data_IF_210330031410
#
_entry.id   IF_210330031410
#
_cell.length_a   1.000
_cell.length_b   1.000
_cell.length_c   1.000
_cell.angle_alpha   90.00
_cell.angle_beta   90.00
_cell.angle_gamma   90.00
#
_symmetry.space_group_name_H-M   'P 1'
#
loop_
_entity.id
_entity.type
_entity.pdbx_description
1 polymer ?
#
# COMPACT_ATOMS: atom_id res chain seq x y z
N UNK A 1 38.91 4.26 -33.80
CA UNK A 1 38.65 5.20 -32.64
C UNK A 1 39.94 4.74 -31.47
N UNK A 2 41.40 5.48 -31.71
CA UNK A 2 42.44 5.27 -31.10
C UNK A 2 42.34 5.72 -29.71
N UNK A 3 42.65 5.80 -28.36
CA UNK A 3 43.01 6.56 -27.48
C UNK A 3 44.09 7.51 -27.21
N UNK A 4 43.74 8.46 -27.00
CA UNK A 4 45.43 9.36 -26.80
C UNK A 4 46.44 8.84 -25.64
N UNK A 5 47.66 8.85 -25.96
CA UNK A 5 48.50 8.54 -24.95
C UNK A 5 48.75 10.15 -24.32
N UNK A 6 49.05 10.17 -23.09
CA UNK A 6 49.23 11.38 -22.62
C UNK A 6 50.81 10.93 -22.34
N UNK A 7 51.47 12.38 -22.42
CA UNK A 7 52.95 12.31 -22.73
C UNK A 7 53.72 12.66 -20.95
N UNK A 8 54.79 11.77 -20.37
CA UNK A 8 55.04 11.66 -18.68
C UNK A 8 55.49 12.87 -18.22
N UNK A 9 56.05 14.00 -19.14
CA UNK A 9 56.36 14.93 -18.79
C UNK A 9 55.70 15.96 -18.22
N UNK A 10 54.79 16.01 -18.73
CA UNK A 10 53.49 17.09 -18.09
C UNK A 10 53.05 16.97 -16.74
N UNK A 11 53.27 15.55 -16.32
CA UNK A 11 52.85 15.18 -14.85
C UNK A 11 54.09 15.97 -13.48
N UNK A 12 55.41 15.91 -14.20
CA UNK A 12 56.32 16.60 -13.10
C UNK A 12 56.07 17.80 -12.93
N UNK A 13 55.72 18.90 -13.86
CA UNK A 13 55.65 20.11 -13.35
C UNK A 13 53.85 20.77 -12.91
N UNK A 14 53.35 19.78 -13.10
CA UNK A 14 52.07 19.67 -12.12
C UNK A 14 52.36 19.32 -10.52
N UNK A 15 53.68 18.40 -10.32
CA UNK A 15 53.58 17.95 -9.34
C UNK A 15 54.41 19.15 -8.13
N UNK A 16 55.88 19.90 -9.10
CA UNK A 16 56.05 20.73 -8.21
C UNK A 16 55.33 21.98 -7.55
N UNK A 17 54.27 22.35 -8.67
CA UNK A 17 53.52 23.01 -8.42
C UNK A 17 52.67 23.42 -7.35
N UNK A 18 51.66 21.67 -7.43
CA UNK A 18 50.91 21.52 -6.20
C UNK A 18 51.59 21.73 -4.87
N UNK A 19 53.12 21.35 -4.64
CA UNK A 19 53.92 21.14 -3.41
C UNK A 19 54.30 22.38 -2.87
N UNK A 20 54.15 23.56 -3.94
CA UNK A 20 54.74 24.98 -3.58
C UNK A 20 53.12 25.61 -2.92
N UNK A 21 51.98 25.36 -3.45
CA UNK A 21 50.83 25.55 -3.09
C UNK A 21 50.63 24.98 -1.87
N UNK A 22 50.59 23.93 -1.61
CA UNK A 22 50.46 22.57 0.03
C UNK A 22 51.42 23.68 0.72
N UNK A 23 52.57 24.40 0.63
CA UNK A 23 53.68 24.74 1.47
C UNK A 23 53.15 26.09 1.93
N UNK A 24 52.59 27.02 0.64
CA UNK A 24 51.96 28.30 0.76
C UNK A 24 50.69 28.65 2.09
N UNK A 25 50.01 26.77 1.03
CA UNK A 25 48.31 26.80 2.26
C UNK A 25 49.13 26.59 3.94
N UNK A 26 50.16 25.89 4.34
CA UNK A 26 50.19 25.81 5.48
C UNK A 26 51.11 26.88 6.06
N UNK A 27 51.66 27.53 5.77
CA UNK A 27 52.54 28.47 6.41
C UNK A 27 51.20 29.55 6.14
N UNK A 28 50.13 29.68 5.90
CA UNK A 28 49.17 30.69 6.03
C UNK A 28 48.38 29.75 6.95
N UNK A 29 47.69 29.18 7.61
CA UNK A 29 47.27 28.69 8.28
C UNK A 29 48.09 28.40 9.74
N UNK A 30 49.35 28.69 9.63
CA UNK A 30 50.46 28.66 10.66
C UNK A 30 50.27 30.10 11.18
N UNK A 31 50.63 31.04 10.21
CA UNK A 31 50.23 32.62 10.76
C UNK A 31 48.78 32.73 11.20
N UNK A 32 47.49 31.85 10.39
CA UNK A 32 46.26 32.80 10.96
C UNK A 32 46.23 31.77 12.26
N UNK A 33 46.55 30.60 12.36
CA UNK A 33 46.34 30.40 14.09
C UNK A 33 47.40 30.99 14.78
N UNK A 34 48.96 31.58 14.40
CA UNK A 34 49.36 32.37 15.38
C UNK A 34 48.87 33.94 15.55
N UNK A 35 47.98 34.20 15.01
CA UNK A 35 47.56 35.24 14.57
C UNK A 35 45.89 35.06 15.38
N UNK A 36 45.48 33.61 15.22
CA UNK A 36 44.13 33.35 16.38
C UNK A 36 44.70 32.96 17.40
N UNK A 37 45.95 32.80 18.05
CA UNK A 37 46.76 32.48 19.41
C UNK A 37 46.70 34.13 20.05
N UNK A 38 46.53 35.10 19.93
CA UNK A 38 46.13 36.37 20.61
C UNK A 38 44.95 36.09 21.96
N UNK A 39 45.18 35.82 23.25
CA UNK A 39 43.58 34.78 23.92
C UNK A 39 42.74 35.57 24.32
N UNK A 40 42.84 37.05 23.93
CA UNK A 40 41.65 38.00 23.90
C UNK A 40 40.81 38.10 22.88
N UNK A 41 41.48 37.29 21.45
CA UNK A 41 40.31 37.62 20.58
C UNK A 41 39.31 36.03 20.38
N UNK A 42 40.31 35.19 20.44
CA UNK A 42 39.68 33.87 20.49
C UNK A 42 38.70 33.09 21.32
N UNK A 43 38.97 34.23 22.47
CA UNK A 43 37.97 34.09 23.77
C UNK A 43 36.56 34.76 22.74
N UNK A 44 36.86 35.79 22.75
CA UNK A 44 35.65 37.18 21.99
C UNK A 44 34.69 35.90 20.80
N UNK A 45 35.29 35.21 20.08
CA UNK A 45 35.55 34.67 19.22
C UNK A 45 34.45 33.47 19.48
N UNK A 46 34.64 32.74 20.65
CA UNK A 46 34.38 31.40 21.05
C UNK A 46 33.15 31.98 21.92
N UNK A 47 32.85 33.07 22.70
CA UNK A 47 32.09 33.49 23.49
C UNK A 47 31.01 33.69 22.37
N UNK A 48 31.02 34.49 21.33
CA UNK A 48 30.17 34.77 19.91
C UNK A 48 29.62 33.75 19.57
N UNK A 49 30.42 32.34 18.81
CA UNK A 49 30.46 31.29 18.42
C UNK A 49 29.13 30.10 19.62
N UNK A 50 29.31 30.47 20.63
CA UNK A 50 28.48 29.75 22.01
C UNK A 50 27.32 30.59 21.94
N UNK A 51 27.36 32.31 21.96
CA UNK A 51 26.04 33.12 21.68
C UNK A 51 25.22 32.54 20.32
N UNK A 52 25.46 32.22 19.42
CA UNK A 52 25.19 31.40 18.14
C UNK A 52 24.46 30.68 17.73
N UNK A 53 25.42 29.64 18.72
CA UNK A 53 24.82 28.10 19.06
C UNK A 53 23.45 28.24 19.89
N UNK A 54 24.02 28.90 20.89
CA UNK A 54 22.83 29.52 21.74
C UNK A 54 21.24 30.12 21.22
N UNK A 55 21.60 30.52 20.38
CA UNK A 55 20.56 31.36 19.68
C UNK A 55 19.88 30.11 18.59
N UNK A 56 20.99 29.46 17.41
CA UNK A 56 20.29 28.34 16.96
C UNK A 56 19.69 27.69 17.72
N UNK A 57 19.50 27.00 19.07
CA UNK A 57 18.92 26.11 20.20
C UNK A 57 17.97 26.90 20.27
N UNK A 58 17.81 28.19 20.85
CA UNK A 58 16.35 28.93 20.98
C UNK A 58 15.37 28.87 19.68
N UNK A 59 16.01 29.31 18.36
CA UNK A 59 15.33 28.99 17.32
C UNK A 59 14.74 27.69 17.05
N UNK A 60 15.12 26.65 16.85
CA UNK A 60 14.99 25.34 17.12
C UNK A 60 13.96 25.22 18.39
N UNK A 61 13.79 25.27 19.20
CA UNK A 61 13.00 24.96 20.26
C UNK A 61 11.39 25.74 19.83
N UNK A 62 11.97 27.65 19.41
CA UNK A 62 10.95 28.51 18.77
C UNK A 62 10.18 27.57 17.81
N UNK A 63 10.60 27.07 16.84
CA UNK A 63 9.89 26.61 15.71
C UNK A 63 9.33 25.30 16.19
N UNK A 64 9.68 24.05 17.15
CA UNK A 64 9.28 23.21 17.88
C UNK A 64 8.03 23.69 18.17
N UNK A 65 8.08 24.47 19.11
CA UNK A 65 6.92 24.85 20.10
C UNK A 65 5.49 25.53 19.07
N UNK A 66 6.13 26.26 18.06
CA UNK A 66 5.21 27.23 16.94
C UNK A 66 4.74 25.77 16.60
N UNK A 67 5.56 24.77 15.73
CA UNK A 67 4.70 23.62 14.97
C UNK A 67 3.96 22.57 15.96
N UNK A 68 4.03 22.43 17.03
CA UNK A 68 3.10 21.63 17.78
C UNK A 68 2.32 22.53 18.21
N UNK A 69 2.07 23.67 18.36
CA UNK A 69 0.83 24.83 18.17
C UNK A 69 -0.27 24.83 17.42
N UNK A 70 0.37 25.28 16.28
CA UNK A 70 -0.03 24.53 15.18
C UNK A 70 -0.71 23.34 14.58
N UNK A 71 -0.21 22.47 15.10
CA UNK A 71 -1.33 21.05 14.96
C UNK A 71 -1.69 20.91 15.77
N UNK A 72 -1.48 20.98 17.00
CA UNK A 72 -2.80 21.29 18.10
C UNK A 72 -3.84 22.19 17.68
N UNK A 73 -4.06 23.39 16.96
CA UNK A 73 -4.96 24.15 16.38
C UNK A 73 -5.35 23.33 15.20
N UNK A 74 -4.76 23.23 14.53
CA UNK A 74 -5.50 22.01 12.86
C UNK A 74 -5.96 21.22 13.56
N UNK A 75 -5.43 20.34 14.75
CA UNK A 75 -6.51 19.39 15.08
C UNK A 75 -7.77 19.79 15.87
N UNK A 76 -7.97 20.85 16.65
CA UNK A 76 -9.00 21.30 17.38
C UNK A 76 -10.09 21.99 16.09
N UNK A 77 -9.41 22.33 15.34
CA UNK A 77 -9.90 23.13 14.14
C UNK A 77 -11.09 22.26 13.12
N UNK A 78 -10.36 21.16 12.83
CA UNK A 78 -10.23 19.93 12.64
C UNK A 78 -11.90 19.24 13.17
N UNK A 79 -11.92 18.78 14.39
CA UNK A 79 -12.66 18.20 15.50
C UNK A 79 -13.88 19.05 15.35
N UNK A 80 -13.78 20.60 15.30
CA UNK A 80 -15.07 21.66 15.31
C UNK A 80 -16.13 21.47 13.87
N UNK A 81 -14.98 21.50 12.65
CA UNK A 81 -15.44 21.10 11.08
C UNK A 81 -16.11 19.83 11.57
N UNK A 82 -15.87 18.80 11.91
CA UNK A 82 -16.45 17.19 11.98
C UNK A 82 -17.64 17.72 13.23
N UNK A 83 -17.58 18.71 13.55
CA UNK A 83 -19.01 18.18 14.37
C UNK A 83 -19.96 19.44 13.58
N UNK A 84 -19.66 20.62 12.55
CA UNK A 84 -20.69 21.32 12.32
C UNK A 84 -20.94 20.95 11.10
N UNK A 85 -19.99 20.40 10.27
CA UNK A 85 -20.00 19.68 8.63
C UNK A 85 -19.74 17.71 8.83
N UNK A 86 -21.41 17.57 8.59
CA UNK A 86 -21.06 15.36 8.53
C UNK A 86 -20.61 15.73 7.21
N UNK A 87 -19.87 16.10 6.58
CA UNK A 87 -19.52 15.92 5.51
C UNK A 87 -17.92 14.88 5.75
N UNK A 88 -17.77 14.53 7.06
CA UNK A 88 -17.14 13.81 6.93
C UNK A 88 -17.51 12.46 7.89
N UNK A 89 -18.44 12.44 7.51
CA UNK A 89 -19.55 11.53 8.07
C UNK A 89 -20.77 11.45 7.25
N UNK A 90 -20.18 10.74 5.81
CA UNK A 90 -21.16 9.94 4.86
C UNK A 90 -22.41 9.51 5.43
N UNK A 91 -23.44 9.01 5.20
CA UNK A 91 -24.17 8.07 5.24
C UNK A 91 -23.76 6.54 5.01
N UNK A 92 -24.15 5.44 6.00
CA UNK A 92 -23.07 4.15 5.43
C UNK A 92 -23.37 3.38 4.40
N UNK A 93 -24.45 4.22 3.50
CA UNK A 93 -24.86 3.38 2.31
C UNK A 93 -24.13 3.98 1.24
N UNK A 94 -23.33 5.23 1.68
CA UNK A 94 -21.93 5.79 0.31
C UNK A 94 -21.08 5.31 0.37
N UNK A 95 -20.04 4.98 1.67
CA UNK A 95 -18.66 3.82 1.50
C UNK A 95 -19.44 2.55 1.01
N UNK A 96 -20.10 1.79 1.73
CA UNK A 96 -21.23 0.33 1.22
C UNK A 96 -21.23 0.51 -0.46
N UNK A 97 -21.57 1.58 -1.30
CA UNK A 97 -21.83 1.51 -2.25
C UNK A 97 -20.68 1.67 -3.44
N UNK A 98 -19.90 2.80 -2.76
CA UNK A 98 -18.30 2.57 -2.95
C UNK A 98 -17.23 1.28 -2.96
N UNK A 99 -17.55 0.71 -2.05
CA UNK A 99 -16.89 -0.46 -1.81
C UNK A 99 -17.74 -1.67 -2.71
N UNK A 100 -18.82 -1.85 -2.78
CA UNK A 100 -19.72 -2.35 -3.99
C UNK A 100 -19.04 -2.03 -5.44
N UNK A 101 -18.96 -1.02 -5.74
CA UNK A 101 -18.43 -0.60 -7.32
C UNK A 101 -17.04 -0.98 -7.80
N UNK A 102 -16.45 -0.91 -6.82
CA UNK A 102 -14.74 -1.28 -6.33
C UNK A 102 -14.67 -2.86 -6.61
N UNK A 103 -15.51 -3.86 -5.80
CA UNK A 103 -15.15 -5.32 -6.10
C UNK A 103 -16.09 -5.57 -7.43
N UNK A 104 -17.28 -4.78 -7.80
CA UNK A 104 -17.59 -5.65 -9.18
C UNK A 104 -16.81 -4.80 -10.24
N UNK A 105 -16.10 -3.75 -10.01
CA UNK A 105 -14.69 -3.87 -11.38
C UNK A 105 -13.45 -5.14 -11.65
N UNK A 106 -13.74 -5.34 -10.30
CA UNK A 106 -12.33 -6.72 -10.01
C UNK A 106 -13.27 -8.21 -9.89
N UNK A 107 -12.50 -9.23 -9.96
CA UNK A 107 -12.71 -10.64 -9.82
C UNK A 107 -12.72 -10.36 -8.33
N UNK A 108 -14.21 -11.00 -7.88
CA UNK A 108 -14.28 -10.40 -6.24
C UNK A 108 -13.78 -12.12 -5.56
N UNK A 109 -12.71 -10.96 -4.70
CA UNK A 109 -11.69 -11.59 -3.64
C UNK A 109 -12.13 -11.51 -2.14
N UNK A 110 -12.37 -12.39 -0.87
CA UNK A 110 -12.07 -11.84 -0.26
C UNK A 110 -11.19 -11.30 0.95
N UNK A 111 -9.63 -11.68 -0.30
CA UNK A 111 -8.34 -11.22 0.12
C UNK A 111 -9.02 -9.21 -0.21
N UNK A 112 -9.41 -8.61 -1.46
CA UNK A 112 -9.58 -7.35 -1.08
C UNK A 112 -11.11 -6.69 -0.49
N UNK A 113 -11.85 -7.41 0.15
CA UNK A 113 -12.80 -7.07 0.85
C UNK A 113 -11.76 -7.20 2.81
N UNK A 114 -11.05 -7.82 2.27
CA UNK A 114 -9.97 -7.54 3.70
C UNK A 114 -9.28 -6.71 3.82
N UNK A 115 -8.42 -6.15 2.52
CA UNK A 115 -8.08 -4.60 2.57
C UNK A 115 -8.80 -3.54 2.35
N UNK A 116 -9.82 -3.87 1.74
CA UNK A 116 -10.27 -2.51 1.64
C UNK A 116 -11.23 -2.17 3.29
N UNK A 117 -11.10 -3.14 4.45
CA UNK A 117 -11.87 -3.47 5.84
C UNK A 117 -11.06 -2.80 6.44
N UNK A 118 -9.15 -3.50 6.18
CA UNK A 118 -7.99 -2.29 6.85
C UNK A 118 -8.00 -0.65 6.81
N UNK A 119 -8.59 -0.21 5.72
CA UNK A 119 -8.72 1.10 5.85
C UNK A 119 -9.16 1.89 6.83
N UNK A 120 -9.97 1.54 7.48
CA UNK A 120 -10.44 2.04 8.60
C UNK A 120 -11.14 1.54 9.43
N UNK A 121 -11.79 1.59 11.11
CA UNK A 121 -13.05 1.21 11.44
C UNK A 121 -13.98 1.17 11.15
N UNK A 122 -14.65 2.58 10.37
CA UNK A 122 -15.90 2.57 10.16
C UNK A 122 -16.50 1.57 8.31
N UNK A 123 -15.13 1.28 7.73
CA UNK A 123 -15.18 0.32 6.61
C UNK A 123 -15.08 -1.49 7.22
N UNK A 124 -14.77 -1.41 7.67
CA UNK A 124 -14.84 -2.75 8.48
C UNK A 124 -16.05 -3.02 9.04
N UNK A 125 -16.89 -2.02 9.67
CA UNK A 125 -18.10 -2.06 10.02
C UNK A 125 -18.85 -2.60 9.16
N UNK A 126 -18.95 -1.80 8.09
CA UNK A 126 -19.27 -1.56 6.66
C UNK A 126 -19.32 -3.07 5.96
N UNK A 127 -18.78 -3.90 5.88
CA UNK A 127 -18.14 -4.77 4.98
C UNK A 127 -18.58 -5.90 6.04
N UNK A 128 -18.57 -6.03 6.86
CA UNK A 128 -19.38 -6.88 8.24
C UNK A 128 -20.31 -6.82 8.11
N UNK A 129 -21.24 -5.37 8.04
CA UNK A 129 -22.96 -5.66 8.25
C UNK A 129 -23.17 -5.51 7.25
N UNK A 130 -22.99 -5.34 6.19
CA UNK A 130 -23.54 -5.45 4.25
C UNK A 130 -23.60 -6.82 4.08
N UNK A 131 -24.85 -7.53 3.98
CA UNK A 131 -24.36 -9.08 3.20
C UNK A 131 -24.13 -9.01 2.00
N UNK A 132 -24.69 -8.73 0.99
CA UNK A 132 -24.75 -8.20 -0.71
C UNK A 132 -22.91 -8.04 -0.64
N UNK A 133 -22.46 -7.42 0.23
CA UNK A 133 -20.78 -7.94 -0.42
C UNK A 133 -19.94 -9.28 -0.20
N UNK A 134 -21.01 -10.24 0.68
CA UNK A 134 -20.65 -11.50 0.64
C UNK A 134 -21.41 -12.94 0.05
N UNK A 135 -22.42 -11.91 -1.39
CA UNK A 135 -23.22 -12.84 -1.90
C UNK A 135 -22.72 -13.35 -3.17
N UNK A 136 -21.07 -13.66 -2.83
CA UNK A 136 -20.31 -13.91 -3.54
C UNK A 136 -19.13 -15.36 -3.10
N UNK A 137 -19.44 -16.71 -3.41
CA UNK A 137 -18.66 -17.51 -3.02
C UNK A 137 -17.94 -18.17 -3.87
N UNK A 138 -16.33 -18.07 -3.87
CA UNK A 138 -15.46 -18.76 -4.36
C UNK A 138 -15.06 -20.40 -3.93
N UNK A 139 -14.23 -21.34 -4.66
CA UNK A 139 -13.53 -22.02 -4.42
C UNK A 139 -12.38 -21.57 -3.50
N UNK A 140 -11.43 -20.92 -4.63
CA UNK A 140 -10.20 -20.59 -3.90
C UNK A 140 -10.23 -19.48 -2.53
N UNK A 141 -11.24 -19.73 -2.05
CA UNK A 141 -11.08 -19.04 -0.96
C UNK A 141 -12.02 -19.44 0.79
N UNK A 142 -12.86 -18.50 0.97
CA UNK A 142 -13.34 -19.42 2.62
C UNK A 142 -14.60 -19.42 2.08
N UNK A 143 -15.43 -20.01 1.78
CA UNK A 143 -16.52 -20.62 1.03
C UNK A 143 -17.50 -19.99 2.15
N UNK A 144 -17.39 -20.79 3.43
CA UNK A 144 -17.82 -20.95 4.59
C UNK A 144 -18.48 -19.76 5.01
N UNK A 145 -17.47 -19.09 5.38
CA UNK A 145 -17.46 -16.96 5.65
C UNK A 145 -18.67 -16.31 5.13
N UNK A 146 -18.43 -16.51 3.31
CA UNK A 146 -19.32 -16.50 2.32
C UNK A 146 -20.72 -16.45 2.91
N UNK A 147 -21.12 -17.52 2.77
CA UNK A 147 -22.06 -18.46 2.86
C UNK A 147 -22.82 -17.63 4.56
N UNK A 148 -22.03 -17.88 5.34
CA UNK A 148 -22.72 -17.23 6.69
C UNK A 148 -23.06 -15.63 6.76
N UNK A 149 -22.16 -15.13 6.33
CA UNK A 149 -22.29 -13.67 5.95
C UNK A 149 -23.18 -12.74 4.81
N UNK A 150 -24.17 -13.99 4.02
CA UNK A 150 -24.89 -13.67 2.77
C UNK A 150 -25.84 -13.29 3.62
N UNK A 151 -25.88 -14.08 4.38
CA UNK A 151 -27.68 -14.87 5.40
C UNK A 151 -28.32 -15.28 4.10
N UNK A 152 -29.70 -14.55 3.87
CA UNK A 152 -30.24 -14.78 3.03
C UNK A 152 -30.29 -14.78 1.53
N UNK A 153 -29.75 -14.02 1.23
CA UNK A 153 -28.92 -13.47 -0.31
C UNK A 153 -28.73 -14.51 -1.48
N UNK A 154 -29.51 -14.20 -2.36
CA UNK A 154 -28.72 -14.97 -3.81
C UNK A 154 -27.65 -15.11 -4.13
N UNK A 155 -26.84 -16.36 -3.87
CA UNK A 155 -25.72 -16.26 -3.78
C UNK A 155 -25.11 -17.01 -5.36
N UNK A 156 -23.77 -15.83 -5.29
CA UNK A 156 -23.25 -16.19 -7.18
C UNK A 156 -22.22 -17.19 -6.76
N UNK A 157 -22.23 -18.38 -7.44
CA UNK A 157 -21.32 -19.36 -7.35
C UNK A 157 -20.07 -19.15 -8.27
N UNK A 158 -19.15 -19.29 -7.84
CA UNK A 158 -17.18 -19.30 -9.10
C UNK A 158 -16.58 -20.34 -8.33
N UNK A 159 -16.55 -21.04 -9.37
CA UNK A 159 -15.74 -22.49 -9.50
C UNK A 159 -14.60 -22.36 -10.18
N UNK A 160 -13.08 -21.85 -9.73
CA UNK A 160 -12.12 -21.80 -10.69
C UNK A 160 -11.87 -23.59 -10.56
N UNK A 161 -10.82 -23.19 -11.73
CA UNK A 161 -9.97 -24.25 -11.81
C UNK A 161 -8.78 -25.09 -10.30
N UNK A 162 -9.82 -26.50 -9.94
CA UNK A 162 -9.50 -26.78 -8.85
C UNK A 162 -8.82 -28.07 -8.58
N UNK A 163 -8.58 -28.96 -7.89
CA UNK A 163 -8.51 -30.26 -7.43
C UNK A 163 -9.96 -31.00 -7.53
N UNK A 164 -10.66 -31.75 -7.60
CA UNK A 164 -12.03 -32.94 -7.33
C UNK A 164 -12.16 -32.63 -6.33
N UNK A 165 -11.12 -33.36 -4.96
CA UNK A 165 -11.32 -32.72 -3.49
C UNK A 165 -11.46 -31.66 -3.42
N UNK A 166 -10.85 -30.77 -3.35
CA UNK A 166 -11.25 -28.92 -3.32
C UNK A 166 -12.49 -29.24 -3.71
N UNK A 167 -12.93 -28.87 -4.81
CA UNK A 167 -14.06 -29.39 -5.73
C UNK A 167 -15.56 -29.70 -4.34
N UNK A 168 -14.87 -30.67 -4.17
CA UNK A 168 -16.19 -31.93 -3.31
C UNK A 168 -16.50 -31.50 -2.15
N UNK A 169 -15.17 -30.53 -1.69
CA UNK A 169 -15.36 -29.79 -0.57
C UNK A 169 -16.21 -28.66 -0.32
N UNK A 170 -15.76 -27.32 -1.49
CA UNK A 170 -16.71 -26.59 -1.32
C UNK A 170 -18.06 -26.45 -1.95
N UNK A 171 -18.68 -27.69 -2.81
CA UNK A 171 -19.81 -27.79 -3.36
C UNK A 171 -20.69 -28.46 -1.67
N UNK A 172 -19.81 -29.40 -0.74
CA UNK A 172 -20.27 -29.67 0.45
C UNK A 172 -20.87 -28.67 1.36
N UNK A 173 -20.02 -27.30 0.97
CA UNK A 173 -20.31 -26.39 1.97
C UNK A 173 -21.46 -25.24 1.56
N UNK A 174 -21.65 -25.51 0.08
CA UNK A 174 -22.19 -24.27 -0.31
C UNK A 174 -23.78 -25.27 -1.41
N UNK A 175 -23.49 -26.14 -1.25
CA UNK A 175 -25.15 -27.18 -1.80
C UNK A 175 -26.07 -27.34 -0.80
N UNK A 176 -26.33 -27.10 0.84
CA UNK A 176 -26.60 -26.75 1.92
C UNK A 176 -28.22 -25.46 1.25
N UNK A 177 -27.36 -24.73 0.77
CA UNK A 177 -27.65 -23.48 0.65
C UNK A 177 -28.00 -23.15 -1.04
N UNK A 178 -28.20 -23.94 -2.04
CA UNK A 178 -28.68 -24.29 -3.57
C UNK A 178 -29.86 -23.61 -3.48
N UNK A 179 -30.68 -23.42 -2.71
CA UNK A 179 -32.03 -23.03 -3.24
C UNK A 179 -31.74 -21.45 -3.20
N UNK A 180 -30.83 -21.25 -2.74
CA UNK A 180 -30.55 -19.46 -2.83
C UNK A 180 -29.39 -19.08 -4.31
N UNK A 181 -28.42 -20.29 -4.93
CA UNK A 181 -27.80 -19.79 -6.01
C UNK A 181 -28.73 -19.14 -7.07
N UNK A 182 -28.07 -18.18 -7.49
CA UNK A 182 -28.74 -17.77 -8.73
C UNK A 182 -27.75 -17.49 -9.70
N UNK A 183 -26.75 -17.21 -9.92
CA UNK A 183 -25.60 -17.59 -11.04
C UNK A 183 -24.12 -18.34 -10.61
N UNK A 184 -23.59 -19.19 -11.54
CA UNK A 184 -22.91 -20.42 -10.89
C UNK A 184 -22.40 -20.05 -12.43
N UNK A 185 -20.76 -19.29 -12.18
CA UNK A 185 -19.80 -19.66 -13.44
C UNK A 185 -18.58 -20.66 -12.98
N UNK A 186 -18.70 -21.50 -14.20
CA UNK A 186 -17.64 -22.65 -13.91
C UNK A 186 -16.30 -22.63 -14.84
N UNK A 187 -15.35 -22.15 -14.15
CA UNK A 187 -13.82 -22.13 -15.05
C UNK A 187 -12.95 -23.34 -14.72
N UNK A 188 -13.34 -24.30 -15.18
CA UNK A 188 -12.75 -25.91 -15.11
C UNK A 188 -12.75 -26.43 -16.35
N UNK A 189 -11.61 -27.52 -16.69
CA UNK A 189 -11.76 -28.42 -17.34
C UNK A 189 -12.19 -29.89 -17.60
N UNK A 190 -12.63 -29.89 -16.17
CA UNK A 190 -13.75 -31.20 -15.87
C UNK A 190 -15.34 -30.71 -15.52
N UNK A 191 -15.76 -30.53 -16.75
CA UNK A 191 -17.15 -30.33 -16.38
C UNK A 191 -18.48 -31.34 -15.75
N UNK A 192 -18.21 -32.46 -16.34
CA UNK A 192 -18.57 -33.58 -16.26
C UNK A 192 -18.72 -33.36 -14.63
N UNK A 193 -17.73 -33.76 -13.42
CA UNK A 193 -18.14 -33.88 -11.89
C UNK A 193 -19.11 -33.00 -11.88
N UNK A 194 -19.04 -32.12 -12.37
CA UNK A 194 -19.74 -30.88 -11.62
C UNK A 194 -21.14 -31.03 -12.06
N UNK A 195 -21.89 -31.29 -13.09
CA UNK A 195 -22.92 -31.41 -13.41
C UNK A 195 -23.39 -32.56 -12.69
N UNK A 196 -22.72 -33.54 -12.38
CA UNK A 196 -23.50 -34.52 -11.10
C UNK A 196 -23.71 -34.33 -10.19
N UNK A 197 -23.34 -33.16 -9.33
CA UNK A 197 -23.12 -32.16 -8.49
C UNK A 197 -24.44 -31.52 -8.14
N UNK A 198 -24.67 -30.80 -9.93
CA UNK A 198 -25.64 -29.46 -9.94
C UNK A 198 -26.85 -29.91 -10.16
N UNK A 199 -27.05 -31.65 -10.63
CA UNK A 199 -27.92 -32.26 -10.87
C UNK A 199 -29.41 -32.10 -10.05
N UNK A 200 -29.19 -31.04 -8.78
CA UNK A 200 -30.43 -31.28 -8.10
C UNK A 200 -31.34 -29.87 -8.65
N UNK A 201 -32.66 -29.45 -7.91
CA UNK A 201 -33.11 -28.53 -8.03
C UNK A 201 -32.84 -27.39 -7.73
N UNK A 202 -32.46 -26.54 -8.54
CA UNK A 202 -31.91 -24.95 -8.04
C UNK A 202 -32.84 -23.99 -8.56
N UNK A 203 -34.11 -23.70 -7.97
CA UNK A 203 -34.96 -22.85 -7.81
C UNK A 203 -34.94 -21.80 -8.19
N UNK A 204 -33.86 -20.80 -8.04
CA UNK A 204 -33.37 -19.67 -8.25
C UNK A 204 -32.25 -19.31 -9.16
N UNK A 205 -31.73 -20.44 -10.09
CA UNK A 205 -30.94 -20.31 -10.96
C UNK A 205 -31.48 -19.56 -12.33
N UNK A 206 -30.66 -18.09 -12.16
CA UNK A 206 -30.89 -17.58 -13.76
C UNK A 206 -29.78 -17.57 -14.53
N UNK A 207 -28.81 -18.01 -14.03
CA UNK A 207 -27.09 -18.30 -15.13
C UNK A 207 -26.51 -19.06 -14.69
N UNK A 208 -25.96 -20.10 -15.72
CA UNK A 208 -25.16 -20.72 -15.71
C UNK A 208 -24.11 -20.54 -16.95
N UNK A 209 -22.89 -20.25 -16.44
CA UNK A 209 -21.69 -20.17 -17.06
C UNK A 209 -20.67 -21.60 -17.17
N UNK A 210 -20.26 -21.74 -18.35
CA UNK A 210 -19.41 -22.86 -18.73
C UNK A 210 -18.03 -22.00 -19.14
N UNK A 211 -16.89 -21.63 -18.90
CA UNK A 211 -15.80 -21.13 -19.87
C UNK A 211 -14.69 -22.32 -19.60
N UNK A 212 -14.34 -22.54 -20.66
CA UNK A 212 -13.35 -23.92 -21.38
C UNK A 212 -12.26 -22.81 -21.44
N UNK A 213 -11.50 -22.82 -19.85
CA UNK A 213 -9.94 -22.27 -20.31
C UNK A 213 -9.25 -23.70 -20.94
N UNK A 214 -8.89 -23.25 -22.50
CA UNK A 214 -7.99 -23.63 -23.13
C UNK A 214 -6.86 -23.70 -22.72
N UNK A 215 -6.10 -25.00 -22.06
CA UNK A 215 -4.64 -24.51 -20.99
C UNK A 215 -4.06 -23.46 -22.01
N UNK A 216 -3.72 -22.52 -21.42
CA UNK A 216 -3.02 -21.90 -21.94
C UNK A 216 -1.68 -21.55 -22.00
N UNK A 217 -1.29 -22.77 -22.89
CA UNK A 217 0.37 -23.12 -22.84
C UNK A 217 1.21 -22.08 -22.52
N UNK A 218 1.98 -22.07 -22.19
CA UNK A 218 3.50 -21.23 -21.89
C UNK A 218 2.96 -20.08 -22.24
N UNK A 219 2.21 -18.86 -21.81
CA UNK A 219 3.44 -17.45 -21.97
C UNK A 219 4.08 -17.21 -20.79
N UNK A 220 5.16 -17.56 -21.27
CA UNK A 220 6.82 -17.48 -20.26
C UNK A 220 6.62 -15.93 -20.27
N UNK A 221 6.76 -15.40 -18.43
CA UNK A 221 7.14 -14.70 -18.14
C UNK A 221 8.49 -13.97 -18.52
N UNK A 222 8.73 -13.65 -19.38
CA UNK A 222 10.02 -13.10 -19.74
C UNK A 222 9.90 -11.70 -19.13
N UNK A 223 10.37 -11.57 -17.68
CA UNK A 223 10.58 -10.09 -16.82
C UNK A 223 11.40 -9.38 -18.04
N UNK A 224 11.07 -8.29 -18.70
CA UNK A 224 11.95 -7.39 -18.56
C UNK A 224 12.65 -6.40 -17.10
#
# INVERSE_FOLDING_TARGET
>A
MEPFRRDPASDLAENISAATIAKTSVDSVIDSLRSAMNPVHTIVELLSLLDIDRETDVVVAAQELFSNLLAQRLTALRRQLDTVLPINKPPDEIPAHIISLSIHSQPWRISTLHGLASVCSRWWRIIITTPSLWASARLSEKPELAVKMSKELPLTIHVEEAHPSELERFIAITRPHAHRWQSVFVEAHFTDHLLHHIAFQLPRLKELRFEYTANRGGRGRESL
#
